data_IF_457793246084
#
_entry.id   IF_457793246084
#
_cell.length_a   1.000
_cell.length_b   1.000
_cell.length_c   1.000
_cell.angle_alpha   90.00
_cell.angle_beta   90.00
_cell.angle_gamma   90.00
#
_symmetry.space_group_name_H-M   'P 1'
#
loop_
_entity.id
_entity.type
_entity.pdbx_description
1 polymer ?
#
# COMPACT_ATOMS: atom_id res chain seq x y z
N UNK A 1 -53.30 26.30 48.08
CA UNK A 1 -52.94 26.22 46.34
C UNK A 1 -53.17 24.55 46.10
N UNK A 2 -53.96 23.56 45.79
CA UNK A 2 -54.77 23.61 44.61
C UNK A 2 -54.04 22.52 44.12
N UNK A 3 -54.80 21.30 44.09
CA UNK A 3 -54.58 20.13 43.24
C UNK A 3 -53.82 19.14 42.96
N UNK A 4 -53.61 18.19 43.14
CA UNK A 4 -54.40 16.97 43.47
C UNK A 4 -54.57 15.86 42.28
N UNK A 5 -53.41 14.95 42.17
CA UNK A 5 -53.22 13.71 41.35
C UNK A 5 -54.32 12.92 41.88
N UNK A 6 -55.11 12.18 40.56
CA UNK A 6 -56.34 11.44 40.81
C UNK A 6 -55.54 9.84 40.22
N UNK A 7 -56.33 8.88 40.89
CA UNK A 7 -56.48 7.65 41.15
C UNK A 7 -55.90 6.43 40.31
N UNK A 8 -55.34 5.38 41.76
CA UNK A 8 -55.33 3.93 41.67
C UNK A 8 -56.73 3.76 41.60
N UNK A 9 -56.83 2.45 40.65
CA UNK A 9 -57.78 1.40 41.15
C UNK A 9 -57.19 -0.18 40.93
N UNK A 10 -57.40 -0.95 41.77
CA UNK A 10 -57.13 -2.34 42.54
C UNK A 10 -57.79 -3.08 41.64
N UNK A 11 -57.07 -4.64 41.64
CA UNK A 11 -57.94 -5.86 41.46
C UNK A 11 -56.22 -7.04 40.62
N UNK A 12 -55.58 -7.51 41.38
CA UNK A 12 -55.89 -9.06 42.31
C UNK A 12 -56.39 -10.30 41.50
N UNK A 13 -55.57 -11.02 42.05
CA UNK A 13 -55.39 -12.26 41.81
C UNK A 13 -54.24 -13.37 41.93
N UNK A 14 -53.43 -13.50 42.93
CA UNK A 14 -53.07 -14.88 43.42
C UNK A 14 -52.43 -15.41 42.47
N UNK A 15 -51.78 -16.87 42.50
CA UNK A 15 -51.53 -17.83 43.53
C UNK A 15 -49.89 -18.47 43.38
N UNK A 16 -48.57 -18.13 44.28
CA UNK A 16 -48.44 -19.43 45.09
C UNK A 16 -47.02 -19.68 45.06
N UNK A 17 -46.09 -19.73 45.00
CA UNK A 17 -45.11 -20.83 46.11
C UNK A 17 -44.26 -21.91 45.18
N UNK A 18 -43.42 -22.36 44.81
CA UNK A 18 -41.92 -22.32 46.21
C UNK A 18 -40.47 -23.50 45.85
N UNK A 19 -39.50 -22.55 46.31
CA UNK A 19 -38.40 -23.95 46.27
C UNK A 19 -38.41 -24.83 46.83
N UNK A 20 -38.32 -26.21 46.09
CA UNK A 20 -37.83 -27.30 47.37
C UNK A 20 -37.77 -28.33 46.25
N UNK A 21 -36.14 -28.71 46.67
CA UNK A 21 -35.33 -29.73 45.83
C UNK A 21 -35.91 -31.37 45.96
N UNK A 22 -35.72 -32.34 44.80
CA UNK A 22 -35.63 -33.43 45.31
C UNK A 22 -36.14 -34.34 44.57
N UNK A 23 -35.09 -35.14 43.09
CA UNK A 23 -35.21 -36.14 42.53
C UNK A 23 -36.46 -36.91 41.45
N UNK A 24 -36.29 -37.00 40.79
CA UNK A 24 -36.59 -38.28 39.65
C UNK A 24 -38.15 -37.82 39.29
N UNK A 25 -38.66 -37.78 38.06
CA UNK A 25 -38.83 -38.29 36.99
C UNK A 25 -39.93 -37.87 35.39
N UNK A 26 -38.84 -38.27 34.50
CA UNK A 26 -39.11 -37.64 33.48
C UNK A 26 -40.32 -36.26 32.82
N UNK A 27 -39.94 -35.76 31.77
CA UNK A 27 -40.43 -35.18 30.79
C UNK A 27 -39.39 -33.99 29.95
N UNK A 28 -38.67 -34.76 28.90
CA UNK A 28 -37.72 -33.39 28.29
C UNK A 28 -38.38 -33.29 27.12
N UNK A 29 -39.29 -31.93 27.29
CA UNK A 29 -39.74 -31.03 26.52
C UNK A 29 -38.87 -31.06 25.02
N UNK A 30 -38.78 -31.55 23.81
CA UNK A 30 -38.05 -31.30 22.97
C UNK A 30 -38.07 -29.44 22.48
N UNK A 31 -36.95 -28.98 22.24
CA UNK A 31 -36.26 -28.01 21.78
C UNK A 31 -36.86 -28.50 19.91
N UNK A 32 -37.91 -27.54 19.46
CA UNK A 32 -38.22 -27.53 18.12
C UNK A 32 -36.87 -26.91 17.33
N UNK A 33 -36.26 -28.01 16.65
CA UNK A 33 -34.99 -27.61 15.78
C UNK A 33 -35.39 -26.87 14.66
N UNK A 34 -34.65 -25.56 14.68
CA UNK A 34 -34.73 -24.74 13.24
C UNK A 34 -34.10 -25.63 12.27
N UNK A 35 -35.14 -25.96 10.97
CA UNK A 35 -34.78 -26.48 10.11
C UNK A 35 -34.20 -25.87 9.04
N UNK A 36 -32.60 -25.73 8.95
CA UNK A 36 -32.41 -24.42 7.94
C UNK A 36 -32.73 -25.33 6.80
N UNK A 37 -33.53 -24.03 5.80
CA UNK A 37 -33.83 -24.12 4.37
C UNK A 37 -32.15 -25.02 3.91
N UNK A 38 -33.14 -26.41 2.80
CA UNK A 38 -31.95 -27.00 1.84
C UNK A 38 -31.22 -26.37 1.01
N UNK A 39 -30.15 -26.36 0.77
CA UNK A 39 -28.97 -25.34 0.12
C UNK A 39 -29.58 -25.59 -1.31
N UNK A 40 -29.71 -24.44 -1.77
CA UNK A 40 -29.91 -24.61 -3.59
C UNK A 40 -28.44 -24.97 -4.29
N UNK A 41 -28.36 -25.69 -4.72
CA UNK A 41 -27.23 -26.00 -5.82
C UNK A 41 -26.61 -24.55 -6.52
N UNK A 42 -26.17 -23.54 -6.22
CA UNK A 42 -25.60 -23.00 -6.50
C UNK A 42 -24.55 -22.96 -7.39
N UNK A 43 -24.74 -22.61 -9.02
CA UNK A 43 -24.08 -23.16 -10.21
C UNK A 43 -22.24 -22.70 -9.60
N UNK A 44 -21.85 -23.39 -8.46
CA UNK A 44 -20.56 -23.10 -8.53
C UNK A 44 -20.23 -24.57 -9.08
N UNK A 45 -19.25 -24.46 -10.15
CA UNK A 45 -17.98 -25.81 -10.40
C UNK A 45 -17.86 -26.08 -9.29
N UNK A 46 -18.09 -27.45 -9.17
CA UNK A 46 -17.94 -28.42 -8.77
C UNK A 46 -16.44 -29.28 -9.05
N UNK A 47 -15.61 -28.43 -9.20
CA UNK A 47 -13.86 -28.89 -9.54
C UNK A 47 -13.14 -28.34 -8.32
N UNK A 48 -12.92 -30.12 -7.23
CA UNK A 48 -11.53 -29.46 -6.44
C UNK A 48 -10.68 -29.00 -7.24
N UNK A 49 -10.36 -27.45 -7.62
CA UNK A 49 -8.98 -26.88 -7.65
C UNK A 49 -7.90 -27.34 -6.66
N UNK A 50 -6.95 -28.39 -6.51
CA UNK A 50 -6.08 -28.79 -6.03
C UNK A 50 -4.70 -28.36 -6.84
N UNK A 51 -4.82 -27.40 -6.85
CA UNK A 51 -3.42 -26.73 -7.60
C UNK A 51 -2.50 -27.01 -5.96
N UNK A 52 -1.81 -28.41 -5.96
CA UNK A 52 -1.09 -28.31 -5.54
C UNK A 52 0.11 -27.39 -4.17
N UNK A 53 0.65 -27.42 -3.53
CA UNK A 53 1.59 -26.39 -3.50
C UNK A 53 2.43 -26.17 -4.14
N UNK A 54 3.57 -27.39 -4.50
CA UNK A 54 4.01 -27.76 -5.47
C UNK A 54 3.98 -26.83 -7.05
N UNK A 55 2.82 -26.91 -7.74
CA UNK A 55 2.38 -26.11 -8.44
C UNK A 55 1.78 -24.32 -8.12
N UNK A 56 1.33 -24.39 -7.48
CA UNK A 56 1.74 -23.01 -6.90
C UNK A 56 3.22 -22.05 -6.87
N UNK A 57 3.93 -22.67 -6.40
CA UNK A 57 5.83 -23.05 -6.42
C UNK A 57 5.87 -23.14 -7.50
N UNK A 58 6.12 -24.07 -8.16
CA UNK A 58 6.79 -24.10 -9.70
C UNK A 58 6.65 -23.21 -10.82
N UNK A 59 5.62 -22.65 -10.63
CA UNK A 59 5.61 -21.24 -11.42
C UNK A 59 6.65 -19.91 -10.76
N UNK A 60 6.79 -19.81 -9.62
CA UNK A 60 7.40 -19.01 -8.59
C UNK A 60 8.83 -18.83 -9.22
N UNK A 61 9.45 -19.48 -10.16
CA UNK A 61 10.77 -19.94 -10.27
C UNK A 61 10.45 -19.37 -11.73
N UNK A 62 9.58 -19.79 -12.26
CA UNK A 62 9.85 -19.30 -13.97
C UNK A 62 10.21 -17.49 -13.89
N UNK A 63 11.05 -16.92 -13.75
CA UNK A 63 11.86 -15.96 -14.61
C UNK A 63 11.00 -16.09 -15.74
N UNK A 64 10.25 -14.96 -15.74
CA UNK A 64 9.22 -14.48 -17.28
C UNK A 64 10.14 -14.27 -17.96
N UNK A 65 9.59 -14.37 -19.11
CA UNK A 65 10.35 -14.23 -20.73
C UNK A 65 11.39 -13.49 -20.62
N UNK A 66 12.67 -12.91 -20.46
CA UNK A 66 13.39 -12.26 -20.36
C UNK A 66 13.69 -11.60 -21.39
N UNK A 67 12.44 -10.32 -21.58
CA UNK A 67 13.03 -9.40 -22.70
C UNK A 67 14.52 -8.59 -22.93
N UNK A 68 15.14 -8.64 -23.96
CA UNK A 68 16.38 -7.80 -24.00
C UNK A 68 16.54 -6.21 -23.50
N UNK A 69 17.38 -5.38 -22.60
CA UNK A 69 17.53 -4.13 -22.72
C UNK A 69 18.25 -3.21 -24.01
N UNK A 70 17.53 -2.50 -24.42
CA UNK A 70 18.36 -1.33 -25.32
C UNK A 70 19.55 -0.37 -24.26
N UNK A 71 20.46 -0.82 -24.97
CA UNK A 71 21.53 0.00 -24.06
C UNK A 71 21.33 1.38 -24.51
N UNK A 72 21.03 1.98 -25.80
CA UNK A 72 21.21 2.91 -26.52
C UNK A 72 19.76 4.10 -25.67
N UNK A 73 18.79 3.53 -25.60
CA UNK A 73 17.53 3.52 -24.86
C UNK A 73 17.56 4.33 -23.06
N UNK A 74 18.72 3.36 -22.46
CA UNK A 74 19.11 3.47 -21.03
C UNK A 74 20.42 4.24 -20.86
N UNK A 75 21.28 4.66 -21.13
CA UNK A 75 21.75 5.78 -21.77
C UNK A 75 20.77 7.26 -22.12
N UNK A 76 19.91 7.38 -22.68
CA UNK A 76 19.15 8.25 -22.91
C UNK A 76 18.97 8.52 -21.95
N UNK A 77 17.57 7.70 -21.54
CA UNK A 77 16.79 7.57 -20.13
C UNK A 77 17.42 8.68 -19.12
N UNK A 78 18.69 7.96 -18.52
CA UNK A 78 20.00 8.26 -17.18
C UNK A 78 20.51 9.39 -17.64
N UNK A 79 20.13 10.01 -18.74
CA UNK A 79 21.09 11.56 -19.11
C UNK A 79 20.83 12.70 -18.12
N UNK A 80 21.94 13.11 -17.34
CA UNK A 80 22.37 13.97 -16.29
C UNK A 80 20.94 14.95 -17.08
N UNK A 81 20.21 15.26 -15.72
CA UNK A 81 18.74 16.58 -15.87
C UNK A 81 19.31 17.62 -14.57
N UNK A 82 18.50 18.38 -14.59
CA UNK A 82 18.40 19.31 -13.41
C UNK A 82 17.07 20.23 -14.01
N UNK A 83 16.23 20.92 -12.95
CA UNK A 83 15.54 21.47 -12.61
C UNK A 83 15.82 22.48 -11.72
N UNK A 84 15.54 23.87 -12.39
CA UNK A 84 15.93 24.93 -11.00
C UNK A 84 14.78 25.10 -9.85
N UNK A 85 14.50 23.98 -8.86
CA UNK A 85 13.97 23.97 -7.97
C UNK A 85 14.53 24.87 -6.52
N UNK A 86 14.43 25.42 -6.22
CA UNK A 86 14.31 26.69 -4.63
C UNK A 86 13.33 26.44 -3.93
N UNK A 87 12.13 25.98 -4.20
CA UNK A 87 10.83 26.23 -2.96
C UNK A 87 10.28 24.87 -2.92
N UNK A 88 9.79 24.46 -1.83
CA UNK A 88 8.29 23.19 -1.57
C UNK A 88 7.64 23.33 -2.29
N UNK A 89 6.74 24.59 -2.71
CA UNK A 89 5.75 24.33 -3.67
C UNK A 89 6.31 24.18 -5.07
N UNK A 90 7.11 24.64 -5.50
CA UNK A 90 7.91 24.36 -6.82
C UNK A 90 8.14 22.79 -7.19
N UNK A 91 8.88 22.18 -5.95
CA UNK A 91 8.99 20.99 -5.92
C UNK A 91 8.01 19.69 -5.90
N UNK A 92 7.12 20.37 -5.33
CA UNK A 92 5.34 19.99 -5.18
C UNK A 92 4.86 20.06 -6.03
N UNK A 93 4.65 20.97 -7.07
CA UNK A 93 3.78 21.50 -8.22
C UNK A 93 4.54 20.49 -9.57
N UNK A 94 5.89 20.36 -9.30
CA UNK A 94 6.67 19.33 -10.44
C UNK A 94 6.27 17.67 -10.30
N UNK A 95 6.71 17.31 -8.88
CA UNK A 95 5.86 16.06 -8.13
C UNK A 95 4.37 16.01 -8.51
N UNK A 96 3.66 16.57 -8.30
CA UNK A 96 2.10 16.41 -8.63
C UNK A 96 2.18 16.98 -10.35
N UNK A 97 3.18 17.47 -10.96
CA UNK A 97 2.63 17.19 -12.69
C UNK A 97 3.18 15.95 -12.89
N UNK A 98 4.08 15.16 -12.93
CA UNK A 98 4.32 13.72 -12.89
C UNK A 98 3.21 12.72 -12.02
N UNK A 99 2.63 13.21 -10.90
CA UNK A 99 1.86 12.35 -10.49
C UNK A 99 0.16 12.07 -11.37
N UNK A 100 -0.47 13.44 -11.81
CA UNK A 100 -0.99 14.12 -12.88
C UNK A 100 -0.91 12.81 -14.32
N UNK A 101 -0.14 12.68 -14.68
CA UNK A 101 0.46 12.34 -15.91
C UNK A 101 0.20 10.19 -15.81
N UNK A 102 1.23 10.06 -14.63
CA UNK A 102 0.86 8.41 -14.05
C UNK A 102 -0.92 8.31 -14.56
N UNK A 103 -1.54 9.05 -12.96
CA UNK A 103 -2.93 9.08 -12.92
C UNK A 103 -3.31 8.96 -14.31
N UNK A 104 -3.41 9.86 -15.20
CA UNK A 104 -3.85 9.64 -16.39
C UNK A 104 -3.48 8.26 -16.95
N UNK A 105 -2.62 7.88 -17.32
CA UNK A 105 -2.17 6.35 -17.29
C UNK A 105 -2.84 5.15 -16.17
N UNK A 106 -2.97 5.07 -15.52
CA UNK A 106 -3.70 4.68 -14.84
C UNK A 106 -5.19 4.80 -14.77
N UNK A 107 -6.11 5.65 -15.27
CA UNK A 107 -7.34 5.89 -15.33
C UNK A 107 -7.32 4.84 -16.94
N UNK A 108 -6.60 4.97 -17.63
CA UNK A 108 -7.02 3.86 -19.23
C UNK A 108 -6.41 2.24 -18.77
N UNK A 109 -6.09 2.02 -17.68
CA UNK A 109 -5.84 0.85 -17.11
C UNK A 109 -4.35 0.03 -17.03
N UNK A 110 -3.79 1.37 -17.13
CA UNK A 110 -2.25 1.19 -16.74
C UNK A 110 -1.44 0.76 -17.88
N UNK A 111 -0.34 0.60 -17.94
CA UNK A 111 0.48 0.42 -18.88
C UNK A 111 0.40 -1.21 -18.70
N UNK A 112 -0.37 -2.46 -18.03
CA UNK A 112 -0.61 -3.53 -17.87
C UNK A 112 -1.81 -3.66 -18.67
N UNK A 113 -2.35 -2.85 -18.66
CA UNK A 113 -3.59 -3.12 -19.91
C UNK A 113 -3.50 -3.20 -21.70
N UNK A 114 -2.48 -2.31 -21.85
CA UNK A 114 -1.73 -2.67 -23.12
C UNK A 114 -1.19 -3.47 -23.02
N UNK A 115 -0.20 -4.80 -22.61
CA UNK A 115 0.34 -5.72 -22.53
C UNK A 115 -1.09 -6.80 -22.45
N UNK A 116 -1.77 -6.65 -21.86
CA UNK A 116 -3.19 -7.92 -21.70
C UNK A 116 -3.47 -7.51 -23.46
N UNK A 117 -4.00 -6.21 -23.83
CA UNK A 117 -4.85 -5.87 -24.94
C UNK A 117 -3.99 -6.88 -26.02
N UNK A 118 -3.08 -7.24 -26.47
CA UNK A 118 -2.17 -8.30 -27.53
C UNK A 118 -2.07 -9.40 -27.17
N UNK A 119 -2.28 -10.53 -27.76
CA UNK A 119 -2.20 -12.10 -27.68
C UNK A 119 -0.74 -11.66 -27.43
N UNK A 120 0.06 -11.07 -28.28
CA UNK A 120 1.48 -11.81 -28.33
C UNK A 120 2.55 -10.87 -27.44
N UNK A 121 1.65 -9.96 -26.81
CA UNK A 121 2.36 -8.80 -25.43
C UNK A 121 1.76 -9.88 -24.30
N UNK A 122 0.58 -10.21 -23.98
CA UNK A 122 0.03 -11.03 -22.78
C UNK A 122 0.87 -11.68 -21.95
N UNK A 123 2.02 -12.64 -22.70
CA UNK A 123 3.07 -13.63 -22.55
C UNK A 123 4.23 -12.71 -21.18
N UNK A 124 3.94 -11.41 -21.26
CA UNK A 124 5.33 -10.59 -21.03
C UNK A 124 4.27 -9.44 -19.85
N UNK A 125 3.22 -9.38 -19.69
CA UNK A 125 1.92 -8.88 -18.58
C UNK A 125 2.88 -8.56 -17.77
N UNK A 126 2.92 -9.24 -16.69
CA UNK A 126 4.18 -9.07 -15.07
C UNK A 126 5.07 -8.15 -16.17
N UNK A 127 5.73 -7.37 -16.96
CA UNK A 127 6.33 -6.06 -17.33
C UNK A 127 5.23 -5.02 -17.01
N UNK A 128 4.58 -5.23 -17.64
CA UNK A 128 3.80 -4.15 -17.77
C UNK A 128 3.34 -3.99 -16.02
N UNK A 129 2.82 -4.48 -15.20
CA UNK A 129 2.08 -4.64 -13.73
C UNK A 129 3.69 -4.08 -12.79
N UNK A 130 4.84 -4.92 -13.17
CA UNK A 130 5.75 -4.20 -12.53
C UNK A 130 5.99 -2.60 -12.91
N UNK A 131 5.73 -2.30 -14.06
CA UNK A 131 6.02 -0.88 -14.57
C UNK A 131 5.19 -0.09 -14.10
N UNK A 132 3.69 -0.28 -13.73
CA UNK A 132 2.60 0.44 -12.91
C UNK A 132 3.32 0.86 -11.41
N UNK A 133 3.41 -0.69 -11.04
CA UNK A 133 3.56 -0.27 -9.10
C UNK A 133 5.45 0.09 -9.08
N UNK A 134 6.78 0.35 -10.32
CA UNK A 134 7.42 0.67 -9.59
C UNK A 134 7.55 2.15 -10.07
N UNK A 135 6.39 2.43 -11.12
CA UNK A 135 6.43 4.16 -11.53
C UNK A 135 5.24 4.74 -10.68
N UNK A 136 4.47 4.10 -10.17
CA UNK A 136 4.26 4.66 -8.73
C UNK A 136 4.88 5.08 -7.60
N UNK A 137 5.71 3.78 -7.06
CA UNK A 137 6.47 4.05 -5.76
C UNK A 137 7.71 5.03 -6.53
N UNK A 138 8.32 5.43 -7.66
CA UNK A 138 8.88 6.27 -8.02
C UNK A 138 8.09 7.88 -8.17
N UNK A 139 7.29 7.78 -8.58
CA UNK A 139 6.34 9.20 -7.98
C UNK A 139 5.88 9.38 -6.89
N UNK A 140 5.19 8.63 -6.08
CA UNK A 140 4.74 8.77 -4.78
C UNK A 140 6.51 9.32 -3.77
N UNK A 141 7.66 8.30 -4.20
CA UNK A 141 8.73 8.49 -3.82
C UNK A 141 9.56 10.03 -3.27
N UNK A 142 9.47 10.99 -4.86
CA UNK A 142 9.41 11.93 -5.49
C UNK A 142 8.71 13.32 -4.53
N UNK A 143 7.40 12.82 -4.60
CA UNK A 143 6.16 13.66 -3.73
C UNK A 143 6.63 13.53 -2.23
N UNK A 144 6.72 12.34 -2.23
CA UNK A 144 7.47 11.98 -0.07
C UNK A 144 8.65 12.89 0.10
N UNK A 145 9.77 13.02 -0.95
CA UNK A 145 10.74 14.10 -0.71
C UNK A 145 10.77 15.38 -0.39
N UNK A 146 10.07 15.87 -1.57
CA UNK A 146 9.74 17.55 -1.97
C UNK A 146 8.63 17.86 -0.43
N UNK A 147 7.75 17.10 0.35
CA UNK A 147 7.22 17.06 1.49
C UNK A 147 7.79 17.60 2.62
N UNK A 148 8.76 16.44 2.48
CA UNK A 148 9.77 16.28 3.81
C UNK A 148 11.21 16.61 3.74
N UNK A 149 11.94 17.84 2.39
CA UNK A 149 12.95 17.91 2.32
C UNK A 149 13.78 19.12 3.37
N UNK A 150 12.78 19.34 4.15
CA UNK A 150 13.52 20.34 5.39
C UNK A 150 13.56 19.68 6.69
N UNK A 151 12.49 19.05 7.06
CA UNK A 151 12.04 18.38 8.20
C UNK A 151 10.94 16.80 7.73
N UNK A 152 11.48 16.13 8.37
CA UNK A 152 10.30 15.00 8.62
C UNK A 152 8.92 15.88 9.37
N UNK A 153 7.78 15.55 8.19
CA UNK A 153 6.43 16.41 8.88
C UNK A 153 6.08 14.86 9.69
N UNK A 154 6.24 14.06 10.99
CA UNK A 154 5.60 13.62 11.84
C UNK A 154 4.23 13.48 12.68
N UNK A 155 3.23 13.04 12.18
CA UNK A 155 1.93 13.32 12.94
C UNK A 155 1.16 12.07 13.34
N UNK A 156 0.77 11.89 13.51
CA UNK A 156 -0.79 11.34 14.91
C UNK A 156 -0.05 10.47 15.33
N UNK A 157 0.48 9.07 15.20
CA UNK A 157 1.07 7.69 15.84
C UNK A 157 2.33 8.03 15.42
N UNK A 158 3.05 8.58 14.48
CA UNK A 158 4.18 8.67 14.43
C UNK A 158 5.10 10.32 15.43
N UNK A 159 4.52 10.79 15.34
CA UNK A 159 4.87 12.01 16.31
C UNK A 159 4.70 11.22 17.78
N UNK A 160 3.64 10.59 18.00
CA UNK A 160 3.44 10.01 19.30
C UNK A 160 4.79 8.83 19.87
N UNK A 161 4.83 8.20 19.09
CA UNK A 161 5.92 7.30 19.15
C UNK A 161 7.33 7.74 19.30
N UNK A 162 7.77 8.48 18.58
CA UNK A 162 8.67 9.51 18.72
C UNK A 162 9.15 10.25 19.98
N UNK A 163 8.04 11.23 20.72
CA UNK A 163 7.58 12.01 21.81
C UNK A 163 8.33 10.85 23.02
N UNK A 164 7.80 9.82 22.99
CA UNK A 164 7.46 8.60 23.80
C UNK A 164 8.76 7.84 24.01
N UNK A 165 9.54 7.83 23.41
CA UNK A 165 10.61 7.34 22.86
C UNK A 165 11.76 7.97 23.54
N UNK A 166 11.76 9.59 23.22
CA UNK A 166 12.62 10.37 23.89
C UNK A 166 12.50 10.56 25.34
N UNK A 167 10.90 10.95 25.35
CA UNK A 167 11.14 10.75 27.32
C UNK A 167 11.01 9.67 27.78
N UNK A 168 10.95 8.27 27.71
CA UNK A 168 11.30 7.42 28.24
C UNK A 168 12.93 6.30 28.00
N UNK A 169 13.58 6.98 26.79
CA UNK A 169 14.96 6.36 26.49
C UNK A 169 13.99 5.24 25.69
N UNK A 170 15.42 4.49 25.19
CA UNK A 170 15.17 2.99 24.07
C UNK A 170 14.61 2.04 25.46
N UNK A 171 15.53 2.08 26.26
CA UNK A 171 14.79 0.76 27.06
C UNK A 171 13.47 0.71 28.00
N UNK A 172 13.07 2.12 27.75
CA UNK A 172 11.76 2.34 28.88
C UNK A 172 11.00 2.52 28.05
N UNK A 173 10.77 3.08 26.29
CA UNK A 173 10.28 2.69 25.15
C UNK A 173 9.36 1.19 25.14
N UNK A 174 10.82 0.11 25.12
CA UNK A 174 10.63 -1.56 24.71
C UNK A 174 10.21 -1.79 25.58
N UNK A 175 10.32 -1.47 27.34
CA UNK A 175 9.47 -2.52 28.47
C UNK A 175 8.04 -1.64 28.55
N UNK A 176 8.00 -0.58 28.09
CA UNK A 176 6.54 0.05 28.29
C UNK A 176 5.54 -0.90 27.16
N UNK A 177 6.13 -1.30 26.00
CA UNK A 177 5.67 -1.90 24.90
C UNK A 177 5.01 -3.31 25.13
N UNK A 178 6.66 -4.02 25.29
CA UNK A 178 6.43 -5.29 26.38
C UNK A 178 5.25 -5.30 27.32
N UNK A 179 5.01 -4.67 27.85
CA UNK A 179 4.44 -4.82 28.98
C UNK A 179 3.12 -4.63 28.80
N UNK A 180 2.70 -3.77 27.56
CA UNK A 180 1.30 -4.08 26.98
C UNK A 180 0.86 -4.97 26.20
N UNK A 181 1.90 -5.95 25.88
CA UNK A 181 2.30 -7.09 25.15
C UNK A 181 2.03 -6.96 23.87
N UNK A 182 3.01 -5.88 23.28
CA UNK A 182 3.34 -5.84 21.85
C UNK A 182 4.41 -6.87 21.59
N UNK A 183 4.24 -7.52 20.09
CA UNK A 183 5.06 -8.53 20.11
C UNK A 183 6.62 -7.54 19.27
N UNK A 184 7.62 -8.32 19.68
CA UNK A 184 8.60 -7.53 20.10
C UNK A 184 9.58 -7.21 18.63
N UNK A 185 9.69 -8.00 17.27
CA UNK A 185 9.32 -7.43 16.26
C UNK A 185 9.30 -5.60 15.69
N UNK A 186 7.53 -5.81 16.31
CA UNK A 186 7.33 -4.21 15.94
C UNK A 186 8.13 -3.65 16.89
N UNK A 187 7.99 -3.60 18.44
CA UNK A 187 8.98 -2.67 18.55
C UNK A 187 9.73 -2.50 18.30
N UNK A 188 10.70 -3.15 17.92
CA UNK A 188 12.19 -2.75 17.02
C UNK A 188 11.99 -1.65 15.62
N UNK A 189 10.83 -2.33 15.15
CA UNK A 189 10.19 -0.97 14.13
C UNK A 189 10.70 -0.09 14.82
N UNK A 190 9.49 -0.15 15.44
CA UNK A 190 9.42 1.28 16.04
C UNK A 190 10.14 2.42 16.74
N UNK A 191 11.57 1.47 17.54
CA UNK A 191 12.60 1.94 18.16
C UNK A 191 13.34 2.39 16.65
N UNK A 192 13.45 1.51 16.12
CA UNK A 192 13.88 2.28 14.53
C UNK A 192 13.69 3.46 14.00
N UNK A 193 12.42 3.38 14.39
CA UNK A 193 11.40 4.93 13.49
C UNK A 193 11.92 5.84 14.43
N UNK A 194 11.65 5.67 15.21
CA UNK A 194 11.75 6.87 16.40
C UNK A 194 13.72 7.15 16.46
N UNK A 195 14.39 5.87 16.38
CA UNK A 195 16.26 6.75 16.32
C UNK A 195 15.99 7.38 15.04
N UNK A 196 15.92 6.77 13.83
CA UNK A 196 15.80 7.54 12.24
C UNK A 196 15.03 8.88 12.29
N UNK A 197 13.77 9.07 12.90
CA UNK A 197 13.18 9.92 12.67
C UNK A 197 13.77 11.27 13.39
N UNK A 198 14.08 10.97 14.84
CA UNK A 198 15.27 12.11 15.59
C UNK A 198 16.58 12.66 14.59
N UNK A 199 17.29 11.44 14.35
CA UNK A 199 18.46 12.30 13.81
C UNK A 199 18.56 12.49 12.40
N UNK A 200 17.04 12.30 11.83
CA UNK A 200 16.75 13.51 10.41
C UNK A 200 16.01 14.49 10.64
N UNK A 201 15.97 15.36 11.77
CA UNK A 201 15.05 16.49 11.73
C UNK A 201 15.98 17.31 11.66
N UNK A 202 17.32 16.91 11.82
CA UNK A 202 18.57 18.58 11.70
C UNK A 202 18.93 17.89 9.91
N UNK A 203 18.47 16.89 9.16
CA UNK A 203 18.89 16.14 8.12
C UNK A 203 17.14 17.54 6.61
N UNK A 204 18.62 18.38 6.33
CA UNK A 204 18.14 18.68 5.31
C UNK A 204 18.77 18.20 4.05
N UNK A 205 17.61 17.81 2.82
CA UNK A 205 17.92 17.96 0.88
C UNK A 205 17.30 19.26 0.54
N UNK A 206 18.65 19.99 -0.26
CA UNK A 206 18.37 20.89 -0.99
C UNK A 206 17.27 20.97 -2.41
N UNK A 207 16.19 21.32 -2.63
CA UNK A 207 15.54 21.36 -3.12
C UNK A 207 15.87 21.32 -4.84
N UNK A 208 17.26 21.80 -4.77
CA UNK A 208 18.11 22.04 -5.83
C UNK A 208 18.65 20.37 -6.56
N UNK A 209 18.89 19.64 -5.31
CA UNK A 209 18.99 18.02 -5.58
C UNK A 209 18.01 17.55 -5.77
N UNK A 210 16.90 17.54 -5.07
CA UNK A 210 15.40 17.33 -5.33
C UNK A 210 15.05 17.09 -7.10
N UNK A 211 15.47 18.60 -7.27
CA UNK A 211 15.28 18.78 -8.69
C UNK A 211 15.75 18.04 -10.18
N UNK A 212 17.10 17.40 -9.40
CA UNK A 212 17.73 16.69 -10.36
C UNK A 212 16.82 15.14 -10.46
N UNK A 213 16.78 14.71 -9.61
CA UNK A 213 16.06 13.49 -9.30
C UNK A 213 14.47 13.83 -10.24
N UNK A 214 14.03 14.85 -9.69
CA UNK A 214 12.74 15.23 -10.85
C UNK A 214 12.47 15.76 -12.02
N UNK A 215 14.01 16.00 -12.49
CA UNK A 215 14.26 16.05 -14.18
C UNK A 215 14.70 14.51 -14.17
N UNK A 216 15.06 14.03 -13.79
CA UNK A 216 15.34 12.42 -14.53
C UNK A 216 14.22 11.37 -14.73
N UNK A 217 13.08 11.57 -13.17
CA UNK A 217 12.01 10.72 -13.49
C UNK A 217 11.10 11.38 -14.77
N UNK A 218 10.89 12.72 -14.90
CA UNK A 218 9.96 13.15 -16.15
C UNK A 218 10.38 12.11 -17.57
N UNK A 219 11.13 11.73 -18.52
CA UNK A 219 11.36 11.39 -19.14
C UNK A 219 11.07 9.84 -18.98
N UNK A 220 10.92 8.81 -17.73
CA UNK A 220 10.40 7.91 -17.41
C UNK A 220 9.08 7.82 -17.45
N UNK A 221 8.51 8.99 -16.80
CA UNK A 221 7.14 9.00 -16.82
C UNK A 221 6.46 9.41 -18.06
N UNK A 222 6.85 10.37 -18.90
CA UNK A 222 6.86 10.22 -20.42
C UNK A 222 6.73 9.15 -20.99
N UNK A 223 7.65 8.48 -21.34
CA UNK A 223 7.65 6.50 -21.94
C UNK A 223 6.86 6.04 -21.79
N UNK A 224 6.94 5.95 -20.28
CA UNK A 224 5.59 5.38 -19.19
C UNK A 224 4.28 5.61 -20.21
N UNK A 225 3.78 6.96 -19.80
CA UNK A 225 2.55 7.07 -20.41
C UNK A 225 2.30 7.18 -22.44
N UNK A 226 3.42 7.30 -23.21
CA UNK A 226 3.58 6.72 -24.44
C UNK A 226 3.31 5.41 -24.50
N UNK A 227 3.87 4.46 -24.15
CA UNK A 227 4.07 3.01 -23.67
C UNK A 227 2.38 2.74 -23.81
N UNK A 228 1.92 3.51 -22.61
CA UNK A 228 0.40 2.94 -22.24
C UNK A 228 -0.96 3.18 -23.26
N UNK A 229 -0.40 4.14 -24.37
CA UNK A 229 -1.38 4.05 -25.54
C UNK A 229 -0.75 3.76 -27.16
N UNK A 230 0.34 3.06 -26.88
CA UNK A 230 0.68 2.84 -28.00
C UNK A 230 0.09 1.30 -28.80
N UNK A 231 0.21 1.81 -30.06
CA UNK A 231 -0.41 0.65 -30.82
C UNK A 231 0.69 -0.07 -31.49
N UNK A 232 0.27 -1.35 -31.41
CA UNK A 232 1.43 -2.55 -31.93
C UNK A 232 0.50 -3.19 -33.35
N UNK A 233 0.69 -3.04 -34.26
CA UNK A 233 0.20 -3.48 -35.44
C UNK A 233 1.42 -4.54 -35.92
N UNK A 234 3.16 -4.55 -35.46
CA UNK A 234 3.41 -6.06 -36.43
C UNK A 234 4.40 -6.45 -35.23
N UNK A 235 4.94 -7.16 -35.67
CA UNK A 235 6.35 -8.07 -35.05
C UNK A 235 7.50 -6.93 -34.72
N UNK A 236 7.65 -6.37 -35.57
CA UNK A 236 8.82 -4.96 -35.25
C UNK A 236 8.29 -4.43 -34.06
N UNK A 237 7.05 -3.49 -34.05
CA UNK A 237 6.60 -2.70 -33.22
C UNK A 237 6.54 -3.27 -31.64
N UNK A 238 5.89 -4.44 -31.74
CA UNK A 238 6.03 -5.69 -30.56
C UNK A 238 6.99 -5.81 -29.58
N UNK A 239 8.29 -6.31 -30.89
CA UNK A 239 9.31 -6.25 -30.12
C UNK A 239 10.22 -4.71 -29.87
N UNK A 240 10.04 -3.86 -30.47
CA UNK A 240 10.09 -2.41 -29.68
C UNK A 240 9.48 -2.10 -28.39
N UNK A 241 8.12 -2.08 -28.72
CA UNK A 241 7.15 -1.99 -27.28
C UNK A 241 7.69 -3.09 -26.05
N UNK A 242 8.13 -4.09 -26.43
CA UNK A 242 9.04 -5.07 -25.11
C UNK A 242 9.93 -4.47 -24.64
N UNK A 243 10.69 -4.24 -25.04
CA UNK A 243 12.49 -3.68 -25.35
C UNK A 243 12.06 -2.68 -24.44
N UNK A 244 11.49 -1.84 -24.59
CA UNK A 244 11.49 -0.52 -24.40
C UNK A 244 10.77 -0.64 -22.97
N UNK A 245 9.50 -1.42 -22.96
CA UNK A 245 8.99 -1.83 -21.47
C UNK A 245 10.30 -2.05 -20.47
N UNK A 246 11.07 -3.09 -21.06
CA UNK A 246 11.89 -3.97 -20.11
C UNK A 246 13.19 -2.93 -18.92
N UNK A 247 13.40 -1.72 -20.08
CA UNK A 247 14.26 -0.71 -20.62
C UNK A 247 13.89 0.12 -19.55
N UNK A 248 12.56 0.43 -19.75
CA UNK A 248 12.39 1.52 -18.59
C UNK A 248 12.03 0.84 -17.18
N UNK A 249 11.41 -0.35 -17.26
CA UNK A 249 11.59 -1.21 -15.83
C UNK A 249 13.18 -1.51 -14.85
N UNK A 250 13.67 -1.44 -15.84
CA UNK A 250 15.35 -1.80 -15.14
C UNK A 250 15.58 -0.31 -14.84
N UNK A 251 15.85 1.17 -15.79
CA UNK A 251 16.01 1.87 -15.36
C UNK A 251 15.35 2.73 -13.95
N UNK A 252 13.92 2.48 -13.87
CA UNK A 252 13.55 3.20 -12.40
C UNK A 252 14.11 1.85 -11.44
N UNK A 253 14.03 0.60 -11.61
CA UNK A 253 14.53 -0.21 -10.38
C UNK A 253 15.53 0.34 -10.03
N UNK A 254 17.08 0.85 -10.76
CA UNK A 254 17.90 1.16 -10.94
C UNK A 254 18.30 2.68 -9.80
N UNK A 255 16.98 3.24 -10.06
CA UNK A 255 17.02 4.65 -9.52
C UNK A 255 16.96 4.52 -7.97
N UNK A 256 15.82 3.48 -7.69
CA UNK A 256 15.45 2.77 -6.11
C UNK A 256 16.76 2.49 -5.65
N UNK A 257 18.51 2.35 -6.03
CA UNK A 257 19.46 2.40 -5.53
C UNK A 257 20.54 3.07 -5.59
N UNK A 258 20.14 4.14 -6.84
CA UNK A 258 21.01 5.17 -7.52
C UNK A 258 21.27 6.62 -6.79
N UNK A 259 19.59 6.70 -6.73
CA UNK A 259 19.34 7.93 -6.70
C UNK A 259 19.34 7.81 -5.40
N UNK A 260 19.65 9.18 -4.29
CA UNK A 260 20.00 8.87 -3.01
C UNK A 260 19.35 9.93 -2.14
N UNK A 261 18.08 10.65 -3.13
CA UNK A 261 17.09 11.11 -2.46
C UNK A 261 15.88 10.30 -3.06
N UNK A 262 15.63 9.30 -4.03
CA UNK A 262 14.63 7.72 -3.52
C UNK A 262 15.00 7.18 -2.59
N UNK A 263 15.83 6.52 -2.61
CA UNK A 263 16.90 6.13 -1.62
C UNK A 263 16.24 6.57 -0.37
N UNK A 264 16.63 7.72 0.28
CA UNK A 264 15.97 8.13 1.52
C UNK A 264 14.64 7.90 1.56
N UNK A 265 13.39 8.39 0.58
CA UNK A 265 12.15 8.71 1.03
C UNK A 265 11.69 6.58 1.12
N UNK A 266 12.27 6.21 0.59
CA UNK A 266 11.89 4.09 0.58
C UNK A 266 12.41 3.83 1.82
N UNK A 267 13.80 4.38 2.34
CA UNK A 267 13.76 4.36 3.91
C UNK A 267 12.56 5.07 4.46
N UNK A 268 11.94 6.58 4.23
CA UNK A 268 11.12 6.89 5.37
C UNK A 268 10.08 5.49 5.02
N UNK A 269 9.37 5.11 3.77
CA UNK A 269 8.42 4.09 3.91
C UNK A 269 9.19 3.17 4.71
N UNK A 270 9.94 2.26 4.74
CA UNK A 270 10.17 1.35 5.61
C UNK A 270 10.12 1.30 6.70
N UNK A 271 10.49 2.45 7.58
CA UNK A 271 10.27 2.72 8.42
C UNK A 271 9.24 3.82 9.14
N UNK A 272 8.56 4.16 8.62
CA UNK A 272 6.88 4.46 9.15
C UNK A 272 5.90 3.29 8.60
N UNK A 273 5.46 2.51 9.94
CA UNK A 273 4.50 1.58 9.88
C UNK A 273 3.65 3.24 10.11
N UNK A 274 2.52 3.06 9.59
CA UNK A 274 0.95 3.47 9.20
C UNK A 274 0.82 4.75 9.90
N UNK A 275 1.22 5.80 8.86
CA UNK A 275 0.42 7.32 9.26
C UNK A 275 -0.73 6.98 8.19
N UNK A 276 -1.34 6.12 7.80
CA UNK A 276 -2.85 6.21 7.31
C UNK A 276 -2.96 5.00 7.63
N UNK A 277 -4.04 4.77 8.81
CA UNK A 277 -4.66 4.22 9.88
C UNK A 277 -5.77 5.27 10.61
N UNK A 278 -5.62 6.54 9.89
CA UNK A 278 -7.19 7.28 9.90
C UNK A 278 -8.00 7.60 8.54
N UNK A 279 -8.77 6.32 8.46
CA UNK A 279 -9.63 5.72 7.21
C UNK A 279 -10.16 7.15 6.42
N UNK A 280 -9.51 8.03 5.12
CA UNK A 280 -10.62 8.45 4.33
C UNK A 280 -11.07 6.80 3.84
N UNK A 281 -12.49 7.02 4.01
CA UNK A 281 -13.26 6.47 3.69
C UNK A 281 -14.58 7.32 3.28
#
# INVERSE_FOLDING_TARGET
MQYARFLFFLLSGLVVVGCGGGMNDDEVVEKSAFKMPTKENTWVRKETVSKSKEEFFANAGKKGTEVPIDPALKSKLKKPAALAIKTKEECLAQADALDQKRTEVQKRGGIWHAYEKVVQAKPYSDYGMQLDSQTNRLVFSLQHICKNAEEIHLSGWGAETVRRFESMGKEGFTNYFLTLGAVSGDIDRWVRFAEFAIQSRERKVPYSEIGESLAQAQPLVDLYDDLSQRKISDDASLQTFLTEGATLLNVINESFTTDPRIMLALQYEEVFPFEDLKGQM
#
